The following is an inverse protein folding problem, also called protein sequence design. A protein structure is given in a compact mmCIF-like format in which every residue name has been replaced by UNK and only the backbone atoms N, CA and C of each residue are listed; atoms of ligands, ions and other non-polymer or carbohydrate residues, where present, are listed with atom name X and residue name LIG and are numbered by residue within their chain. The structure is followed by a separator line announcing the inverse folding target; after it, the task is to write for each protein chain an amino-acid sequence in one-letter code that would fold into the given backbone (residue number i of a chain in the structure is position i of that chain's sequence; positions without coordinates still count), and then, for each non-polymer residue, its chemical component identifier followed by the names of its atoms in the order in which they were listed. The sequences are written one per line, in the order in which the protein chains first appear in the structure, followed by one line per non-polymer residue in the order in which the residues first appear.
data_IF_409805310350
#
_entry.id   IF_409805310350
#
_cell.length_a   1.000
_cell.length_b   1.000
_cell.length_c   1.000
_cell.angle_alpha   90.00
_cell.angle_beta   90.00
_cell.angle_gamma   90.00
#
_symmetry.space_group_name_H-M   'P 1'
#
loop_
_entity.id
_entity.type
_entity.pdbx_description
1 polymer ?
#
# COMPACT_ATOMS: atom_id res chain seq x y z
N UNK A 1 21.05 -10.91 0.34
CA UNK A 1 19.94 -10.56 -0.47
C UNK A 1 19.13 -11.51 -1.66
N UNK A 2 18.42 -12.05 -1.21
CA UNK A 2 17.73 -12.67 -2.97
C UNK A 2 16.52 -12.11 -3.08
N UNK A 3 16.19 -11.01 -3.95
CA UNK A 3 14.63 -10.71 -4.12
C UNK A 3 13.56 -11.97 -5.06
N UNK A 4 14.44 -12.50 -5.73
CA UNK A 4 13.74 -13.37 -7.10
C UNK A 4 12.78 -15.07 -6.11
N UNK A 5 13.34 -14.97 -5.06
CA UNK A 5 13.08 -16.03 -4.35
C UNK A 5 11.79 -15.84 -3.39
N UNK A 6 10.38 -16.35 -4.04
CA UNK A 6 9.10 -16.31 -3.33
C UNK A 6 8.98 -16.30 -1.64
N UNK A 7 9.87 -17.11 -1.17
CA UNK A 7 9.89 -18.06 -0.03
C UNK A 7 10.72 -16.98 0.91
N UNK A 8 11.26 -16.12 0.48
CA UNK A 8 11.64 -14.87 1.11
C UNK A 8 11.15 -13.58 1.38
N UNK A 9 9.71 -13.91 0.79
CA UNK A 9 8.40 -12.74 1.24
C UNK A 9 6.94 -13.64 1.94
N UNK A 10 6.79 -12.45 2.75
CA UNK A 10 5.46 -13.18 3.79
C UNK A 10 4.58 -11.96 3.40
N UNK A 11 3.24 -12.44 3.38
CA UNK A 11 2.39 -11.37 3.44
C UNK A 11 2.00 -10.66 4.41
N UNK A 12 2.04 -9.40 4.68
CA UNK A 12 1.96 -8.84 5.86
C UNK A 12 0.41 -7.79 5.84
N UNK A 13 -0.19 -7.32 5.02
CA UNK A 13 -1.51 -7.03 4.83
C UNK A 13 -2.04 -7.28 2.86
N UNK A 14 -3.32 -7.48 3.12
CA UNK A 14 -4.05 -7.64 1.74
C UNK A 14 -5.90 -7.02 2.21
N UNK A 15 -5.80 -5.90 1.73
CA UNK A 15 -7.21 -5.49 1.71
C UNK A 15 -7.78 -5.18 0.40
N UNK A 16 -9.58 -5.45 0.29
CA UNK A 16 -9.92 -5.73 -1.00
C UNK A 16 -10.52 -4.56 -0.09
N UNK A 17 -11.04 -3.42 -1.08
CA UNK A 17 -12.03 -2.12 -1.35
C UNK A 17 -12.63 -1.70 -2.52
N UNK A 18 -14.37 -1.59 -2.17
CA UNK A 18 -15.28 -1.73 -3.22
C UNK A 18 -15.84 0.46 -2.72
N UNK A 19 -16.16 0.73 -3.74
CA UNK A 19 -16.89 2.35 -3.21
C UNK A 19 -18.23 2.24 -3.34
N UNK A 20 -18.49 2.21 -1.83
CA UNK A 20 -20.10 2.51 -1.70
C UNK A 20 -20.48 3.49 -2.34
N UNK A 21 -21.96 3.79 -2.22
CA UNK A 21 -23.01 4.35 -3.44
C UNK A 21 -24.25 5.08 -2.33
N UNK A 22 -23.89 6.20 -2.78
CA UNK A 22 -25.19 6.95 -1.80
C UNK A 22 -25.88 7.96 -2.88
N UNK A 23 -27.15 7.44 -2.69
CA UNK A 23 -28.05 7.66 -3.65
C UNK A 23 -27.78 8.26 -5.06
N UNK A 24 -26.80 7.13 -6.21
CA UNK A 24 -26.56 7.11 -6.88
C UNK A 24 -24.80 7.74 -7.64
N UNK A 25 -24.31 8.63 -6.58
CA UNK A 25 -23.18 9.17 -6.29
C UNK A 25 -21.88 7.77 -6.13
N UNK A 26 -21.07 7.71 -6.38
CA UNK A 26 -19.72 6.48 -6.50
C UNK A 26 -19.07 7.72 -5.39
N UNK A 27 -18.68 6.99 -4.39
CA UNK A 27 -18.15 7.70 -3.13
C UNK A 27 -16.62 7.03 -3.60
N UNK A 28 -15.65 7.82 -3.46
CA UNK A 28 -14.15 7.48 -3.26
C UNK A 28 -13.85 6.54 -1.93
N UNK A 29 -13.05 5.66 -2.23
CA UNK A 29 -12.53 4.88 -1.37
C UNK A 29 -11.54 5.59 -0.24
N UNK A 30 -11.87 5.63 1.24
CA UNK A 30 -11.21 6.29 2.00
C UNK A 30 -9.65 6.29 2.10
N UNK A 31 -9.13 7.35 2.35
CA UNK A 31 -7.71 7.24 3.31
C UNK A 31 -8.03 6.34 3.94
N UNK A 32 -6.75 5.56 4.33
CA UNK A 32 -6.93 4.56 5.66
C UNK A 32 -5.00 4.24 5.52
N UNK A 33 -4.92 3.90 7.12
CA UNK A 33 -4.25 3.23 7.44
C UNK A 33 -3.75 1.65 7.64
N UNK A 34 -2.83 0.90 7.42
CA UNK A 34 -2.56 -0.51 7.57
C UNK A 34 -2.43 -0.58 9.52
N UNK A 35 -2.81 -2.00 9.36
CA UNK A 35 -1.96 -2.44 10.72
C UNK A 35 -0.49 -2.59 10.79
N UNK A 36 -0.01 -1.98 11.95
CA UNK A 36 1.67 -1.95 12.37
C UNK A 36 2.42 -2.98 11.64
N UNK A 37 3.49 -2.70 10.82
CA UNK A 37 4.42 -3.13 10.23
C UNK A 37 5.83 -2.65 10.69
N UNK A 38 6.90 -3.97 10.21
CA UNK A 38 7.99 -2.91 10.65
C UNK A 38 9.22 -3.86 9.73
N UNK A 39 8.83 -4.61 8.77
CA UNK A 39 9.74 -5.23 7.63
C UNK A 39 10.25 -4.03 7.27
N UNK A 40 11.29 -3.78 6.81
CA UNK A 40 12.45 -2.93 6.15
C UNK A 40 12.37 -2.50 4.73
N UNK A 41 11.74 -3.75 4.49
CA UNK A 41 11.63 -3.84 2.69
C UNK A 41 10.38 -4.32 2.35
N UNK A 42 9.13 -3.52 1.62
CA UNK A 42 7.97 -4.24 1.10
C UNK A 42 8.01 -4.33 -0.44
N UNK A 43 7.25 -5.44 -0.66
CA UNK A 43 7.01 -5.33 -2.00
C UNK A 43 5.25 -4.89 -1.89
N UNK A 44 4.98 -3.84 -2.38
CA UNK A 44 3.79 -3.63 -2.79
C UNK A 44 2.98 -3.85 -4.23
N UNK A 45 1.95 -4.11 -4.26
CA UNK A 45 1.07 -4.00 -5.61
C UNK A 45 -0.09 -3.91 -5.44
N UNK A 46 -0.79 -3.11 -6.09
CA UNK A 46 -2.37 -2.83 -6.45
C UNK A 46 -2.97 -3.25 -7.92
N UNK A 47 -4.02 -3.59 -7.62
CA UNK A 47 -5.01 -4.00 -8.53
C UNK A 47 -6.41 -3.64 -8.33
N UNK A 48 -7.20 -3.36 -10.02
CA UNK A 48 -8.25 -3.57 -10.34
C UNK A 48 -9.03 -3.95 -10.97
N UNK A 49 -10.02 -4.42 -11.03
CA UNK A 49 -10.95 -5.19 -11.62
C UNK A 49 -12.03 -4.07 -12.60
N UNK A 50 -12.07 -2.92 -12.16
CA UNK A 50 -12.57 -1.76 -12.78
C UNK A 50 -11.58 -0.67 -13.50
N UNK A 51 -10.45 -0.70 -13.50
CA UNK A 51 -9.87 0.18 -13.68
C UNK A 51 -9.72 0.30 -15.22
N UNK A 52 -9.48 1.30 -16.25
CA UNK A 52 -9.50 1.66 -17.50
C UNK A 52 -8.12 1.40 -17.70
N UNK A 53 -8.15 0.67 -18.99
CA UNK A 53 -6.54 0.42 -19.83
C UNK A 53 -5.35 1.46 -19.59
N UNK A 54 -5.97 2.83 -20.11
CA UNK A 54 -5.40 3.97 -19.76
C UNK A 54 -5.09 4.47 -18.52
N UNK A 55 -5.55 3.88 -17.25
CA UNK A 55 -4.97 3.98 -15.73
C UNK A 55 -3.68 3.58 -15.37
N UNK A 56 -2.17 4.35 -15.25
CA UNK A 56 -1.34 4.00 -15.02
C UNK A 56 -0.55 3.89 -13.48
N UNK A 57 -1.40 5.14 -12.51
CA UNK A 57 -1.49 5.28 -11.29
C UNK A 57 -2.55 4.43 -10.37
N UNK A 58 -1.62 4.47 -9.18
CA UNK A 58 -3.03 3.39 -8.36
C UNK A 58 -2.77 3.84 -6.88
N UNK A 59 -2.30 5.60 -6.81
CA UNK A 59 -2.44 5.66 -5.44
C UNK A 59 -0.69 6.24 -4.80
N UNK A 60 -1.00 6.32 -3.71
CA UNK A 60 0.57 6.88 -2.36
C UNK A 60 0.31 6.11 -1.65
N UNK A 61 1.12 5.11 -0.88
CA UNK A 61 1.37 4.81 0.46
C UNK A 61 2.60 5.71 1.27
N UNK A 62 2.39 5.93 2.16
CA UNK A 62 3.25 7.23 2.81
C UNK A 62 3.49 6.00 4.13
N UNK A 63 4.97 6.11 4.78
CA UNK A 63 5.59 5.48 5.67
C UNK A 63 5.02 6.49 7.04
N UNK A 64 3.90 5.96 7.86
CA UNK A 64 3.58 7.10 8.98
C UNK A 64 4.35 6.30 10.57
N UNK A 65 4.61 7.14 11.42
CA UNK A 65 4.88 6.48 12.17
C UNK A 65 4.82 7.39 13.66
N UNK A 66 4.30 6.72 14.95
CA UNK A 66 3.85 7.38 15.91
C UNK A 66 5.47 8.11 16.67
N UNK A 67 5.59 9.73 16.66
CA UNK A 67 6.90 10.03 17.01
C UNK A 67 5.81 11.25 18.20
N UNK A 68 5.55 10.28 19.62
CA UNK A 68 4.92 10.60 20.91
C UNK A 68 3.92 11.08 21.05
N UNK A 69 3.22 10.36 20.23
CA UNK A 69 1.84 10.55 20.24
C UNK A 69 1.23 11.71 19.15
N UNK A 70 2.09 11.62 18.23
CA UNK A 70 2.12 12.48 17.02
C UNK A 70 2.31 11.58 15.76
N UNK A 71 1.30 11.27 14.62
CA UNK A 71 1.72 10.73 13.46
C UNK A 71 2.59 11.47 12.36
N UNK A 72 3.50 11.24 12.14
CA UNK A 72 4.93 12.07 11.84
C UNK A 72 5.10 10.68 9.86
N UNK A 73 4.92 11.67 8.67
CA UNK A 73 5.04 11.15 7.83
C UNK A 73 6.47 11.07 7.24
N UNK A 74 6.93 10.18 6.82
CA UNK A 74 8.09 9.70 6.51
C UNK A 74 9.15 9.56 5.24
N UNK A 75 8.40 8.81 4.46
CA UNK A 75 8.74 8.90 3.14
C UNK A 75 7.69 8.07 2.55
N UNK A 76 7.83 7.86 0.61
CA UNK A 76 6.20 8.15 0.12
C UNK A 76 6.63 7.49 -1.34
N UNK A 77 5.73 5.99 -1.35
CA UNK A 77 5.84 5.70 -2.53
C UNK A 77 4.88 6.38 -3.61
N UNK A 78 5.11 6.21 -4.85
CA UNK A 78 3.72 6.17 -5.69
C UNK A 78 3.61 4.91 -6.32
N UNK A 79 2.32 4.12 -6.48
CA UNK A 79 2.17 3.25 -6.55
C UNK A 79 2.03 3.04 -8.25
N UNK A 80 2.02 2.24 -9.13
CA UNK A 80 1.50 1.54 -10.59
C UNK A 80 0.39 0.95 -10.55
N UNK A 81 -0.39 0.76 -10.99
CA UNK A 81 -1.42 -0.08 -10.85
C UNK A 81 -0.65 -1.67 -11.92
N UNK A 82 -1.18 -2.53 -11.57
CA UNK A 82 -0.63 -3.81 -11.52
C UNK A 82 0.45 -4.29 -11.70
N UNK A 83 1.59 -3.24 -11.21
CA UNK A 83 2.71 -3.43 -10.96
C UNK A 83 3.15 -3.63 -9.66
N UNK A 84 4.15 -4.80 -9.35
CA UNK A 84 4.68 -4.89 -7.92
C UNK A 84 5.56 -3.82 -7.62
N UNK A 85 5.83 -2.95 -7.02
CA UNK A 85 7.09 -2.14 -7.00
C UNK A 85 7.91 -2.86 -5.35
N UNK A 86 8.92 -2.18 -5.34
CA UNK A 86 10.03 -2.51 -4.24
C UNK A 86 9.94 -1.14 -3.63
N UNK A 87 9.68 -1.27 -2.52
CA UNK A 87 10.06 0.15 -1.41
C UNK A 87 11.19 -0.52 -0.06
N UNK A 88 12.10 0.24 0.30
CA UNK A 88 12.91 -0.02 1.29
C UNK A 88 12.42 1.15 2.09
N UNK A 89 12.07 0.99 3.21
CA UNK A 89 11.37 2.12 4.30
C UNK A 89 12.52 2.46 4.83
N UNK A 90 12.39 3.47 5.68
CA UNK A 90 13.24 3.99 7.28
C UNK A 90 13.08 3.44 7.76
N UNK A 91 14.41 2.98 8.91
CA UNK A 91 14.24 1.85 9.92
C UNK A 91 13.80 2.62 11.13
N UNK A 92 12.64 2.45 11.74
CA UNK A 92 12.22 3.06 12.79
C UNK A 92 11.42 1.55 14.13
N UNK A 93 11.58 0.72 13.62
CA UNK A 93 11.21 -0.35 14.48
C UNK A 93 9.73 -1.06 13.92
N UNK A 94 8.80 0.19 13.99
CA UNK A 94 7.50 0.07 13.76
C UNK A 94 6.87 1.24 12.65
N UNK A 95 5.95 0.98 11.93
CA UNK A 95 5.58 2.36 11.59
C UNK A 95 4.00 1.32 11.22
N UNK A 96 2.84 2.54 10.31
CA UNK A 96 2.07 1.97 9.56
C UNK A 96 2.24 2.67 8.46
N UNK A 97 1.26 1.88 7.02
CA UNK A 97 1.17 2.60 5.66
C UNK A 97 0.47 3.49 5.34
N UNK A 98 0.20 4.44 5.57
CA UNK A 98 -0.79 5.40 4.83
C UNK A 98 -1.34 5.58 3.38
N UNK A 99 -2.44 4.75 2.95
CA UNK A 99 -2.48 4.96 1.72
C UNK A 99 -3.74 5.65 1.01
N UNK A 100 -3.09 6.10 0.09
CA UNK A 100 -4.69 6.83 -0.57
C UNK A 100 -4.92 6.65 -2.24
N UNK A 101 -5.36 6.12 -2.81
CA UNK A 101 -5.95 5.75 -3.79
C UNK A 101 -6.69 7.15 -4.45
N UNK A 102 -6.38 7.17 -6.03
CA UNK A 102 -7.12 8.42 -6.42
C UNK A 102 -8.78 8.21 -6.43
N UNK A 103 -9.08 8.97 -6.38
CA UNK A 103 -10.74 9.14 -6.53
C UNK A 103 -11.52 8.82 -7.26
N UNK A 104 -11.36 8.63 -8.20
CA UNK A 104 -11.98 7.74 -9.10
C UNK A 104 -11.91 6.27 -9.40
N UNK A 105 -10.98 5.71 -8.41
CA UNK A 105 -11.00 3.96 -8.19
C UNK A 105 -12.26 3.76 -7.43
N UNK A 106 -13.10 2.84 -8.37
CA UNK A 106 -14.43 2.23 -7.80
C UNK A 106 -14.33 0.66 -6.71
N UNK A 107 -12.80 0.31 -7.50
CA UNK A 107 -12.51 -0.83 -6.48
C UNK A 107 -11.01 -1.20 -6.60
N UNK A 108 -10.15 -1.29 -5.48
CA UNK A 108 -8.77 -1.48 -5.48
C UNK A 108 -8.65 -2.71 -4.02
N UNK A 109 -7.86 -3.52 -4.69
CA UNK A 109 -6.68 -4.11 -4.04
C UNK A 109 -5.63 -3.78 -3.86
N UNK A 110 -5.27 -4.10 -2.71
CA UNK A 110 -3.71 -4.06 -2.41
C UNK A 110 -3.46 -4.92 -1.30
N UNK A 111 -2.11 -5.41 -1.95
CA UNK A 111 -1.29 -6.28 -1.20
C UNK A 111 0.30 -6.03 -0.71
N UNK A 112 0.95 -6.30 0.09
CA UNK A 112 2.01 -6.14 0.95
C UNK A 112 2.86 -7.06 1.70
N UNK A 113 3.74 -7.14 0.93
CA UNK A 113 4.48 -8.25 0.90
C UNK A 113 5.79 -7.45 2.20
N UNK A 114 6.09 -8.24 2.85
CA UNK A 114 7.91 -7.79 3.99
C UNK A 114 8.64 -8.71 3.41
N UNK A 115 9.84 -8.42 3.51
CA UNK A 115 10.81 -9.43 3.34
C UNK A 115 11.55 -9.75 4.44
N UNK A 116 11.61 -11.28 4.50
CA UNK A 116 12.10 -11.92 5.26
C UNK A 116 13.27 -12.79 5.69
N UNK A 117 13.78 -12.86 4.58
CA UNK A 117 15.34 -13.12 3.67
C UNK A 117 16.21 -12.39 4.73
N UNK A 118 17.29 -13.48 4.58
CA UNK A 118 18.92 -12.44 5.04
C UNK A 118 19.30 -11.00 4.14
N UNK A 119 19.56 -10.25 4.72
CA UNK A 119 20.04 -8.90 3.94
C UNK A 119 21.59 -8.86 3.50
#
# INVERSE_FOLDING_TARGET
MDLSNPSNWSLRYVQSFTSDYIRGLGLPIPVFDTDTLSDRLLRVRVTSSTAKDTWTYAGRATQVIDAGGVDTDLDSLYMKLNVSLLWQLQDFGSYRLRVAFPKYFTQATISIFGYTGSL
#
